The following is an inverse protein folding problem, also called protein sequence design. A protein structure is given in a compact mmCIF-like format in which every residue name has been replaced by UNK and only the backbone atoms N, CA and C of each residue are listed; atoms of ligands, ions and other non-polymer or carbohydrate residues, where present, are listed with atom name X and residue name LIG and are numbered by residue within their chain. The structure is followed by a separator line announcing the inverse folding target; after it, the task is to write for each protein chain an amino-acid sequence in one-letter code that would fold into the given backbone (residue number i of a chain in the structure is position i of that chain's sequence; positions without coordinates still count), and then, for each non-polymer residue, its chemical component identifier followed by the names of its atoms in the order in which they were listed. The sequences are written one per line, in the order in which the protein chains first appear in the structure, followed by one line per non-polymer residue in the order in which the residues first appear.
data_IF_149689470993
#
_entry.id   IF_149689470993
#
_cell.length_a   1.000
_cell.length_b   1.000
_cell.length_c   1.000
_cell.angle_alpha   90.00
_cell.angle_beta   90.00
_cell.angle_gamma   90.00
#
_symmetry.space_group_name_H-M   'P 1'
#
loop_
_entity.id
_entity.type
_entity.pdbx_description
1 polymer ?
#
# COMPACT_ATOMS: atom_id res chain seq x y z
N UNK A 1 -9.19 -5.58 -7.53
CA UNK A 1 -8.99 -5.20 -6.48
C UNK A 1 -8.73 -5.10 -5.46
N UNK A 2 -7.64 -5.32 -4.19
CA UNK A 2 -8.12 -6.17 -2.87
C UNK A 2 -7.60 -4.64 -2.22
N UNK A 3 -8.19 -5.27 -0.81
CA UNK A 3 -8.34 -4.48 0.17
C UNK A 3 -7.48 -4.67 1.50
N UNK A 4 -6.70 -4.10 2.71
CA UNK A 4 -6.68 -4.77 3.85
C UNK A 4 -7.15 -3.96 4.81
N UNK A 5 -7.57 -4.61 5.84
CA UNK A 5 -8.38 -4.57 6.71
C UNK A 5 -8.15 -3.41 7.63
N UNK A 6 -8.56 -2.15 8.14
CA UNK A 6 -8.14 -0.92 8.91
C UNK A 6 -8.04 -1.25 10.49
N UNK A 7 -7.18 -1.52 10.97
CA UNK A 7 -7.17 -1.87 12.35
C UNK A 7 -7.65 -0.26 13.34
N UNK A 8 -8.67 -0.63 14.10
CA UNK A 8 -9.64 0.25 14.99
C UNK A 8 -8.51 -0.09 16.06
N UNK A 9 -9.00 1.73 16.91
CA UNK A 9 -8.78 1.83 18.66
C UNK A 9 -9.77 0.49 19.29
N UNK A 10 -9.14 0.23 20.17
CA UNK A 10 -9.34 -0.78 20.94
C UNK A 10 -10.37 0.36 21.93
N UNK A 11 -11.63 -0.47 22.34
CA UNK A 11 -12.46 -0.37 23.42
C UNK A 11 -11.72 0.42 24.96
N UNK A 12 -12.21 1.57 25.00
CA UNK A 12 -11.66 2.23 25.82
C UNK A 12 -11.15 1.55 27.25
N UNK A 13 -12.37 0.63 27.81
CA UNK A 13 -12.41 -0.35 28.39
C UNK A 13 -11.07 -0.93 28.61
N UNK A 14 -10.13 -1.33 27.59
CA UNK A 14 -8.82 -1.93 27.88
C UNK A 14 -8.00 -1.13 28.38
N UNK A 15 -8.09 0.64 27.96
CA UNK A 15 -7.09 1.37 28.35
C UNK A 15 -7.33 1.68 29.67
N UNK A 16 -8.35 1.67 30.31
CA UNK A 16 -8.51 1.87 31.60
C UNK A 16 -8.34 0.86 32.68
N UNK A 17 -7.98 -0.40 32.27
CA UNK A 17 -7.30 -1.54 32.61
C UNK A 17 -5.53 -1.28 33.15
N UNK A 18 -4.85 -0.05 32.65
CA UNK A 18 -3.52 0.27 33.36
C UNK A 18 -2.33 -0.54 32.00
N UNK A 19 -3.44 -1.46 30.95
CA UNK A 19 -2.49 -2.73 30.90
C UNK A 19 -2.01 -1.67 29.52
N UNK A 20 -0.36 -1.95 28.96
CA UNK A 20 0.41 -1.65 27.85
C UNK A 20 -0.63 -2.03 26.60
N UNK A 21 -1.37 -1.61 26.09
CA UNK A 21 -2.20 -1.58 25.09
C UNK A 21 -1.19 -2.02 23.61
N UNK A 22 -0.43 -1.75 23.65
CA UNK A 22 1.49 -2.19 22.22
C UNK A 22 1.72 -3.41 22.96
N UNK A 23 1.74 -4.11 24.14
CA UNK A 23 1.87 -5.00 24.10
C UNK A 23 1.73 -6.28 23.63
N UNK A 24 2.65 -7.25 23.01
CA UNK A 24 2.23 -8.40 21.96
C UNK A 24 0.65 -8.82 22.78
N UNK A 25 0.55 -9.37 23.87
CA UNK A 25 -0.02 -10.02 24.06
C UNK A 25 -1.38 -9.67 24.46
N UNK A 26 -1.46 -8.19 24.92
CA UNK A 26 -2.86 -7.02 24.49
C UNK A 26 -3.19 -7.08 23.32
N UNK A 27 -2.29 -6.91 22.47
CA UNK A 27 -2.31 -6.83 20.95
C UNK A 27 -3.03 -7.77 20.36
N UNK A 28 -2.76 -9.01 20.76
CA UNK A 28 -3.34 -10.40 20.18
C UNK A 28 -4.81 -10.40 20.96
N UNK A 29 -5.02 -9.66 21.94
CA UNK A 29 -6.17 -10.26 22.73
C UNK A 29 -7.24 -9.60 22.42
N UNK A 30 -7.05 -8.42 21.96
CA UNK A 30 -7.05 -7.21 21.53
C UNK A 30 -7.90 -7.23 19.74
N UNK A 31 -7.78 -7.76 18.83
CA UNK A 31 -8.21 -8.12 17.54
C UNK A 31 -9.43 -7.71 17.66
N UNK A 32 -9.78 -8.96 18.28
CA UNK A 32 -11.71 -9.14 18.77
C UNK A 32 -12.46 -7.65 19.42
N UNK A 33 -11.65 -7.50 20.20
CA UNK A 33 -12.32 -6.00 21.13
C UNK A 33 -12.30 -4.65 20.39
N UNK A 34 -11.53 -4.64 19.40
CA UNK A 34 -12.02 -3.33 18.15
C UNK A 34 -13.39 -2.75 18.16
N UNK A 35 -12.83 -1.23 17.89
CA UNK A 35 -14.54 -0.56 18.11
C UNK A 35 -15.15 -0.67 16.66
N UNK A 36 -14.83 -0.75 15.68
CA UNK A 36 -15.17 -1.68 14.54
C UNK A 36 -15.07 -3.28 14.41
N UNK A 37 -16.43 -3.99 14.43
CA UNK A 37 -16.61 -5.39 15.03
C UNK A 37 -15.97 -6.18 13.72
N UNK A 38 -15.40 -7.09 13.92
CA UNK A 38 -14.84 -8.34 12.89
C UNK A 38 -15.16 -8.71 11.62
N UNK A 39 -17.01 -8.85 12.79
CA UNK A 39 -17.92 -9.71 11.62
C UNK A 39 -18.32 -8.55 10.61
N UNK A 40 -18.40 -7.11 10.72
CA UNK A 40 -18.30 -6.28 9.82
C UNK A 40 -17.59 -5.80 8.39
N UNK A 41 -16.23 -6.49 8.97
CA UNK A 41 -15.05 -6.08 7.97
C UNK A 41 -14.84 -7.44 7.34
N UNK A 42 -15.32 -8.73 7.60
CA UNK A 42 -15.96 -9.90 7.22
C UNK A 42 -16.72 -9.95 6.19
N UNK A 43 -17.45 -9.07 6.89
CA UNK A 43 -19.33 -9.09 5.35
C UNK A 43 -18.74 -8.88 3.87
N UNK A 44 -18.05 -7.43 4.23
CA UNK A 44 -17.26 -7.09 3.19
C UNK A 44 -15.94 -7.49 2.35
N UNK A 45 -14.92 -7.82 3.48
CA UNK A 45 -13.87 -8.30 2.51
C UNK A 45 -14.02 -10.42 1.93
N UNK A 46 -14.36 -10.77 3.03
CA UNK A 46 -14.43 -12.54 2.92
C UNK A 46 -15.84 -12.66 2.81
N UNK A 47 -16.86 -12.32 2.53
CA UNK A 47 -18.19 -12.86 2.71
C UNK A 47 -18.55 -13.93 3.55
N UNK A 48 -17.86 -13.02 5.22
CA UNK A 48 -18.87 -13.43 6.23
C UNK A 48 -17.22 -14.24 7.08
N UNK A 49 -16.10 -14.55 6.62
CA UNK A 49 -14.76 -15.50 7.08
C UNK A 49 -14.44 -14.49 7.83
N UNK A 50 -14.74 -14.12 9.45
CA UNK A 50 -14.11 -13.36 10.63
C UNK A 50 -12.89 -14.12 10.78
N UNK A 51 -12.21 -15.47 10.62
CA UNK A 51 -11.37 -15.59 11.15
C UNK A 51 -10.25 -15.08 10.36
N UNK A 52 -10.34 -15.38 8.65
CA UNK A 52 -9.80 -14.78 7.74
C UNK A 52 -9.18 -13.53 7.96
N UNK A 53 -9.90 -12.61 8.47
CA UNK A 53 -10.19 -10.91 8.89
C UNK A 53 -9.04 -11.11 10.25
N UNK A 54 -9.63 -11.73 11.17
CA UNK A 54 -8.89 -11.30 12.28
C UNK A 54 -7.22 -11.78 12.02
N UNK A 55 -6.82 -13.13 11.35
CA UNK A 55 -5.67 -13.44 10.93
C UNK A 55 -5.01 -12.88 10.60
N UNK A 56 -5.49 -11.36 9.41
CA UNK A 56 -4.95 -10.68 8.76
C UNK A 56 -4.45 -9.53 9.94
N UNK A 57 -5.54 -8.72 10.49
CA UNK A 57 -5.08 -8.18 11.63
C UNK A 57 -4.23 -8.95 12.67
N UNK A 58 -4.49 -9.79 13.32
CA UNK A 58 -3.00 -10.28 13.63
C UNK A 58 -1.72 -10.01 13.15
N UNK A 59 -1.60 -10.18 11.72
CA UNK A 59 -0.60 -10.38 11.01
C UNK A 59 -0.12 -8.55 11.38
N UNK A 60 -0.58 -7.73 11.32
CA UNK A 60 -0.64 -6.12 11.25
C UNK A 60 -0.07 -6.10 12.84
N UNK A 61 -0.84 -6.71 13.64
CA UNK A 61 -0.59 -5.51 15.12
C UNK A 61 0.66 -6.59 15.27
N UNK A 62 1.59 -7.77 15.05
CA UNK A 62 2.40 -8.41 15.04
C UNK A 62 3.66 -7.99 14.44
N UNK A 63 3.38 -7.13 13.49
CA UNK A 63 4.24 -6.08 12.68
C UNK A 63 4.46 -4.90 13.51
N UNK A 64 3.20 -3.94 14.18
CA UNK A 64 3.66 -3.09 14.71
C UNK A 64 4.41 -3.38 15.93
N UNK A 65 4.22 -4.28 16.81
CA UNK A 65 4.77 -5.06 18.02
C UNK A 65 6.57 -5.72 17.65
N UNK A 66 6.27 -6.13 16.57
CA UNK A 66 7.69 -6.21 16.40
C UNK A 66 8.70 -5.28 16.45
N UNK A 67 8.19 -3.76 15.20
CA UNK A 67 8.83 -2.84 14.65
C UNK A 67 9.38 -2.09 16.23
N UNK A 68 7.81 -2.30 16.97
CA UNK A 68 8.41 -1.07 18.33
C UNK A 68 9.97 -1.67 19.22
N UNK A 69 9.53 -2.79 19.06
CA UNK A 69 10.91 -3.10 20.00
C UNK A 69 12.22 -2.69 19.29
N UNK A 70 12.70 -3.01 17.89
CA UNK A 70 13.47 -2.16 16.56
C UNK A 70 13.81 -0.75 16.91
N UNK A 71 12.76 -0.35 17.36
CA UNK A 71 12.82 1.63 17.50
C UNK A 71 13.05 1.94 18.90
N UNK A 72 12.16 1.57 19.71
CA UNK A 72 12.17 2.19 21.48
C UNK A 72 13.81 1.69 22.00
N UNK A 73 14.08 -0.14 21.78
CA UNK A 73 14.95 -0.77 22.43
C UNK A 73 16.70 0.08 22.03
N UNK A 74 16.94 1.33 21.93
CA UNK A 74 18.14 1.86 21.67
C UNK A 74 19.46 1.30 22.08
N UNK A 75 19.62 0.69 23.31
CA UNK A 75 20.31 -0.28 23.90
C UNK A 75 20.73 -1.93 22.99
N UNK A 76 21.73 -2.15 22.77
CA UNK A 76 22.02 -3.46 21.62
C UNK A 76 22.14 -4.41 23.02
N UNK A 77 22.38 -4.53 24.26
CA UNK A 77 22.07 -5.91 25.19
C UNK A 77 20.35 -5.87 25.18
N UNK A 78 19.73 -4.84 25.21
CA UNK A 78 18.26 -5.09 25.41
C UNK A 78 17.55 -5.96 24.17
N UNK A 79 18.29 -5.47 22.99
CA UNK A 79 17.57 -5.66 22.11
C UNK A 79 18.14 -7.36 21.81
N UNK A 80 19.01 -7.86 21.96
CA UNK A 80 19.54 -8.80 21.68
C UNK A 80 18.17 -9.66 23.18
N UNK A 81 18.83 -9.35 24.32
CA UNK A 81 17.45 -9.83 25.16
C UNK A 81 16.28 -10.38 24.92
N UNK A 82 16.04 -9.49 24.00
CA UNK A 82 14.31 -9.26 23.48
C UNK A 82 14.44 -9.93 21.72
N UNK A 83 15.50 -10.31 21.36
CA UNK A 83 15.48 -11.33 20.31
C UNK A 83 14.57 -12.42 20.21
N UNK A 84 14.64 -13.30 21.07
CA UNK A 84 13.62 -14.46 21.31
C UNK A 84 12.20 -13.99 21.36
N UNK A 85 11.97 -12.92 22.05
CA UNK A 85 10.61 -12.65 22.20
C UNK A 85 10.54 -11.82 20.37
N UNK A 86 10.47 -11.09 20.07
CA UNK A 86 10.19 -10.72 18.80
C UNK A 86 10.12 -12.21 17.92
N UNK A 87 11.42 -13.21 18.30
CA UNK A 87 10.87 -14.25 17.15
C UNK A 87 9.41 -14.82 17.33
N UNK A 88 9.49 -14.96 18.88
CA UNK A 88 7.71 -15.26 19.25
C UNK A 88 6.71 -15.03 18.81
N UNK A 89 7.15 -13.53 18.21
CA UNK A 89 5.97 -12.87 17.95
C UNK A 89 5.40 -12.91 16.49
N UNK A 90 6.60 -13.03 15.90
CA UNK A 90 6.60 -13.64 14.27
C UNK A 90 6.03 -14.86 14.02
N UNK A 91 6.45 -15.70 15.05
CA UNK A 91 5.98 -17.27 15.17
C UNK A 91 5.06 -17.36 15.12
N UNK A 92 4.05 -16.78 16.31
CA UNK A 92 1.95 -16.51 16.44
C UNK A 92 1.65 -16.62 15.03
N UNK A 93 1.65 -15.50 14.51
CA UNK A 93 0.79 -15.43 13.16
C UNK A 93 1.46 -15.89 11.67
N UNK A 94 2.00 -16.90 12.11
CA UNK A 94 3.45 -17.79 10.85
C UNK A 94 4.05 -17.15 10.08
N UNK A 95 5.25 -16.26 10.54
CA UNK A 95 5.50 -15.53 9.44
C UNK A 95 7.03 -15.75 10.40
N UNK A 96 8.10 -15.20 9.29
CA UNK A 96 9.15 -14.94 9.43
C UNK A 96 9.80 -13.49 9.77
N UNK A 97 10.57 -13.68 10.74
CA UNK A 97 11.22 -11.91 11.06
C UNK A 97 11.52 -11.28 10.05
N UNK A 98 11.96 -11.80 8.68
CA UNK A 98 12.83 -11.66 7.66
C UNK A 98 11.30 -10.94 6.61
N UNK A 99 9.93 -11.67 6.79
CA UNK A 99 8.41 -11.63 6.47
C UNK A 99 8.02 -10.47 7.00
N UNK A 100 8.46 -10.44 8.16
CA UNK A 100 7.68 -9.04 9.20
C UNK A 100 8.61 -7.81 8.33
N UNK A 101 9.90 -8.22 8.35
CA UNK A 101 10.59 -6.35 7.83
C UNK A 101 10.00 -6.74 6.38
N UNK A 102 9.83 -7.39 5.59
CA UNK A 102 9.52 -7.13 4.21
C UNK A 102 7.90 -6.31 4.19
N UNK A 103 7.59 -6.86 5.11
CA UNK A 103 6.04 -6.34 5.38
C UNK A 103 6.19 -4.50 5.73
N UNK A 104 7.10 -4.66 6.60
CA UNK A 104 7.13 -2.97 7.04
C UNK A 104 7.55 -2.50 6.10
N UNK A 105 8.87 -2.80 5.56
CA UNK A 105 9.53 -1.60 4.21
C UNK A 105 8.06 -1.74 3.04
N UNK A 106 7.06 -2.58 2.62
CA UNK A 106 6.27 -2.32 1.84
C UNK A 106 5.33 -1.97 2.43
N UNK A 107 4.66 -1.84 3.49
CA UNK A 107 3.62 -0.76 4.10
C UNK A 107 3.96 0.48 4.96
N UNK A 108 5.15 0.27 5.24
CA UNK A 108 5.35 1.35 6.30
C UNK A 108 6.40 2.57 5.89
N UNK A 109 7.58 2.11 4.92
CA UNK A 109 8.70 2.83 3.77
C UNK A 109 7.97 2.86 2.48
N UNK A 110 7.28 1.77 2.42
CA UNK A 110 6.56 2.18 1.04
C UNK A 110 6.85 3.01 -0.55
N UNK A 111 8.67 2.97 -0.43
CA UNK A 111 8.82 3.33 -1.46
C UNK A 111 8.04 3.16 -2.98
N UNK A 112 8.46 4.26 -3.69
CA UNK A 112 7.71 4.64 -4.98
C UNK A 112 7.64 3.45 -5.75
N UNK A 113 9.07 3.12 -6.29
CA UNK A 113 9.38 1.94 -6.97
C UNK A 113 9.19 0.69 -6.59
N UNK A 114 8.78 0.78 -5.50
CA UNK A 114 8.09 -0.81 -4.69
C UNK A 114 6.47 -0.71 -4.74
N UNK A 115 6.02 0.47 -4.66
CA UNK A 115 4.38 0.64 -4.75
C UNK A 115 4.00 0.38 -6.48
N UNK A 116 4.62 0.46 -6.90
CA UNK A 116 4.19 0.46 -8.52
C UNK A 116 4.74 0.03 -9.63
N UNK A 117 4.60 -1.43 -9.41
CA UNK A 117 5.20 -2.45 -10.35
C UNK A 117 4.66 -2.85 -11.49
N UNK A 118 4.49 -1.87 -12.56
CA UNK A 118 3.78 -1.73 -13.27
C UNK A 118 4.31 -2.17 -14.68
N UNK A 119 4.48 -3.46 -15.18
CA UNK A 119 4.84 -3.54 -16.64
C UNK A 119 4.88 -3.59 -17.74
N UNK A 120 5.53 -2.89 -18.51
CA UNK A 120 5.42 -2.36 -19.87
C UNK A 120 3.73 -3.41 -20.79
N UNK A 121 3.26 -3.06 -20.85
CA UNK A 121 2.09 -3.36 -22.12
C UNK A 121 2.83 -4.17 -23.40
N UNK A 122 2.77 -5.04 -23.82
CA UNK A 122 3.46 -5.76 -25.10
C UNK A 122 2.58 -5.08 -26.16
N UNK A 123 2.59 -4.23 -26.57
CA UNK A 123 1.70 -3.69 -27.64
C UNK A 123 2.22 -4.57 -29.21
N UNK A 124 3.94 -4.71 -28.76
CA UNK A 124 4.23 -5.62 -30.29
C UNK A 124 3.76 -6.61 -30.58
N UNK A 125 3.53 -7.60 -30.02
CA UNK A 125 2.79 -9.25 -29.81
C UNK A 125 1.52 -9.19 -30.30
N UNK A 126 0.76 -9.02 -31.48
CA UNK A 126 -0.22 -9.54 -31.80
C UNK A 126 -1.44 -9.20 -31.21
N UNK A 127 -1.73 -8.83 -29.68
CA UNK A 127 -3.14 -8.18 -29.17
C UNK A 127 -3.40 -7.12 -28.86
N UNK A 128 -2.53 -6.31 -29.56
CA UNK A 128 -3.04 -4.39 -30.17
C UNK A 128 -3.42 -4.38 -31.27
N UNK A 129 -3.76 -5.24 -31.98
CA UNK A 129 -5.06 -4.95 -33.48
C UNK A 129 -6.20 -4.46 -33.19
N UNK A 130 -6.80 -4.23 -31.52
CA UNK A 130 -7.94 -3.55 -31.34
C UNK A 130 -7.37 -2.37 -30.41
N UNK A 131 -6.04 -2.06 -29.61
CA UNK A 131 -5.60 -0.83 -29.68
C UNK A 131 -5.15 -0.09 -30.35
N UNK A 132 -4.28 -0.51 -31.60
CA UNK A 132 -4.13 0.51 -32.74
C UNK A 132 -4.82 1.19 -33.36
N UNK A 133 -6.05 0.34 -33.74
CA UNK A 133 -7.11 0.60 -34.68
C UNK A 133 -7.56 2.08 -33.99
N UNK A 134 -7.35 2.66 -32.67
CA UNK A 134 -7.21 4.26 -32.77
C UNK A 134 -6.22 5.25 -33.14
N UNK A 135 -5.20 4.83 -33.37
CA UNK A 135 -4.12 5.32 -33.54
C UNK A 135 -3.32 5.95 -34.79
N UNK A 136 -4.42 6.64 -35.05
CA UNK A 136 -3.44 7.48 -36.57
C UNK A 136 -3.06 7.08 -37.95
N UNK A 137 -3.68 6.19 -38.69
CA UNK A 137 -3.74 6.25 -40.17
C UNK A 137 -4.79 7.29 -40.52
N UNK A 138 -4.09 8.09 -41.11
CA UNK A 138 -4.34 9.60 -41.80
C UNK A 138 -5.29 8.81 -42.92
N UNK A 139 -6.20 9.67 -42.97
CA UNK A 139 -7.21 10.10 -44.50
C UNK A 139 -8.56 9.74 -44.81
N UNK A 140 -9.38 9.23 -43.87
CA UNK A 140 -10.59 9.49 -43.74
C UNK A 140 -11.25 10.59 -42.80
N UNK A 141 -12.03 11.60 -42.63
CA UNK A 141 -12.81 12.32 -42.31
C UNK A 141 -13.75 11.68 -42.01
N UNK A 142 -13.99 11.24 -40.90
CA UNK A 142 -15.13 10.90 -40.12
C UNK A 142 -15.14 9.30 -39.60
N UNK A 143 -14.65 9.14 -38.47
CA UNK A 143 -15.96 7.45 -37.48
C UNK A 143 -14.97 7.60 -36.70
N UNK A 144 -14.70 8.55 -35.62
CA UNK A 144 -15.11 7.98 -34.34
C UNK A 144 -16.55 7.23 -34.15
N UNK A 145 -16.92 5.76 -33.57
CA UNK A 145 -17.85 5.28 -32.97
C UNK A 145 -18.58 6.26 -32.24
N UNK A 146 -19.69 6.34 -32.91
CA UNK A 146 -20.31 7.48 -32.20
C UNK A 146 -21.87 7.82 -33.23
N UNK A 147 -23.11 7.40 -32.99
CA UNK A 147 -23.75 7.71 -34.04
C UNK A 147 -23.58 9.23 -35.02
N UNK A 148 -23.91 8.90 -35.79
CA UNK A 148 -24.05 10.20 -37.16
C UNK A 148 -24.72 11.48 -36.10
N UNK A 149 -24.59 12.39 -35.99
CA UNK A 149 -25.82 13.46 -35.38
C UNK A 149 -25.30 14.78 -34.52
N UNK A 150 -24.21 14.48 -33.92
CA UNK A 150 -23.68 15.63 -33.23
C UNK A 150 -23.03 16.73 -33.44
N UNK A 151 -23.38 18.01 -33.67
CA UNK A 151 -22.70 19.03 -33.78
C UNK A 151 -22.48 19.52 -31.74
N UNK A 152 -21.51 19.15 -30.96
CA UNK A 152 -20.91 19.63 -30.00
C UNK A 152 -19.77 20.47 -30.04
N UNK A 153 -19.67 21.33 -29.18
CA UNK A 153 -18.22 22.05 -29.09
C UNK A 153 -16.74 21.17 -28.62
N UNK A 154 -15.67 21.47 -29.59
CA UNK A 154 -14.84 20.41 -29.15
C UNK A 154 -14.45 20.35 -27.75
N UNK A 155 -14.80 18.97 -27.35
CA UNK A 155 -14.88 18.71 -26.23
C UNK A 155 -13.39 18.10 -25.62
N UNK A 156 -12.30 18.60 -24.93
CA UNK A 156 -11.07 17.83 -25.06
C UNK A 156 -10.98 16.52 -24.91
N UNK A 157 -9.90 16.00 -25.67
CA UNK A 157 -9.85 14.80 -26.11
C UNK A 157 -9.40 13.94 -24.44
N UNK A 158 -10.39 12.95 -24.03
CA UNK A 158 -9.37 12.31 -23.52
C UNK A 158 -7.70 11.37 -23.44
N UNK A 159 -7.12 11.50 -22.98
CA UNK A 159 -5.58 11.09 -23.05
C UNK A 159 -4.87 12.33 -23.80
N UNK A 160 -5.19 13.67 -24.11
CA UNK A 160 -4.19 14.52 -24.16
C UNK A 160 -3.82 14.77 -22.53
N UNK A 161 -2.32 14.74 -22.51
CA UNK A 161 -1.88 14.40 -21.31
C UNK A 161 -1.66 15.99 -20.89
N UNK A 162 -2.25 16.06 -19.64
CA UNK A 162 -2.45 17.04 -18.37
C UNK A 162 -0.84 17.70 -18.97
N UNK A 163 -0.27 18.90 -19.62
CA UNK A 163 1.11 19.66 -19.50
C UNK A 163 1.36 19.36 -17.72
N UNK A 164 1.54 18.88 -17.31
CA UNK A 164 2.81 18.66 -16.05
C UNK A 164 4.32 18.83 -16.48
N UNK A 165 4.48 19.51 -16.32
CA UNK A 165 5.90 19.90 -17.00
C UNK A 165 6.94 19.23 -16.67
N UNK A 166 7.22 18.57 -17.70
CA UNK A 166 8.47 17.04 -17.58
C UNK A 166 9.41 17.53 -16.26
N UNK A 167 9.26 18.68 -15.82
CA UNK A 167 10.19 18.68 -14.80
C UNK A 167 9.84 18.29 -13.38
N UNK A 168 8.44 18.80 -13.65
CA UNK A 168 7.82 18.17 -12.35
C UNK A 168 7.24 16.61 -11.92
N UNK A 169 7.26 16.14 -13.41
CA UNK A 169 7.21 14.63 -13.15
C UNK A 169 8.84 14.27 -12.64
N UNK A 170 9.36 14.35 -13.16
CA UNK A 170 11.00 13.96 -12.77
C UNK A 170 11.87 14.19 -11.54
N UNK A 171 11.21 15.33 -11.01
CA UNK A 171 11.72 16.16 -9.79
C UNK A 171 10.94 14.96 -8.54
N UNK A 172 9.39 14.94 -9.30
CA UNK A 172 8.61 14.25 -7.93
C UNK A 172 9.08 12.74 -8.36
N UNK A 173 9.54 12.28 -9.03
CA UNK A 173 10.26 10.63 -9.22
C UNK A 173 11.45 10.98 -8.46
N UNK A 174 12.40 11.76 -8.82
CA UNK A 174 13.57 11.92 -8.29
C UNK A 174 13.90 12.31 -6.48
N UNK A 175 12.86 12.47 -5.72
CA UNK A 175 12.26 12.84 -4.61
C UNK A 175 11.49 11.55 -3.77
N UNK A 176 10.85 10.97 -4.43
CA UNK A 176 10.06 9.59 -4.45
C UNK A 176 10.68 7.99 -4.36
N UNK A 177 11.92 8.24 -4.89
CA UNK A 177 12.94 7.32 -5.14
C UNK A 177 14.15 7.70 -4.12
N UNK A 178 14.69 8.50 -3.67
CA UNK A 178 15.62 8.79 -3.02
C UNK A 178 15.38 8.33 -1.97
N UNK A 179 16.77 7.89 -1.13
CA UNK A 179 17.10 6.86 0.13
C UNK A 179 17.22 7.95 1.37
N UNK A 180 17.32 9.02 1.10
CA UNK A 180 17.90 10.52 1.71
C UNK A 180 17.56 11.84 0.98
N UNK A 181 17.17 12.34 1.72
CA UNK A 181 17.03 14.11 1.23
C UNK A 181 17.40 14.59 0.64
N UNK A 182 19.55 14.18 1.28
CA UNK A 182 20.46 14.45 0.68
C UNK A 182 21.14 13.83 -0.79
N UNK A 183 20.25 13.31 -1.23
CA UNK A 183 20.53 12.23 -2.62
C UNK A 183 19.48 13.27 -3.74
N UNK A 184 19.04 14.08 -3.20
CA UNK A 184 17.92 14.71 -3.84
C UNK A 184 19.28 16.11 -4.57
N UNK A 185 19.05 16.21 -5.91
CA UNK A 185 19.94 16.96 -6.37
C UNK A 185 19.67 18.63 -6.40
N UNK A 186 20.31 19.73 -5.64
CA UNK A 186 19.04 20.64 -5.79
C UNK A 186 19.51 22.24 -6.95
N UNK A 187 20.24 21.23 -7.52
CA UNK A 187 20.74 22.04 -8.80
C UNK A 187 20.06 21.51 -10.53
N UNK A 188 19.05 21.23 -10.10
CA UNK A 188 17.95 21.53 -11.51
C UNK A 188 17.35 22.46 -11.60
N UNK A 189 17.43 23.90 -11.55
CA UNK A 189 17.29 24.79 -11.98
C UNK A 189 16.88 25.13 -13.54
N UNK A 190 15.68 25.95 -13.67
CA UNK A 190 14.90 25.81 -15.22
C UNK A 190 15.77 25.92 -16.46
#
# INVERSE_FOLDING_TARGET
VWYVPPRSPMVDALADAGLDAEHPDVLFAAVGEMRIPAEYLAEILSAGDVERVQGVLAKLAAMRAYMRGDFVETAPEVREALAHKRAAIAARVGMTEDSIRRMYRLLAIAKYDERYVIPLAHVEGGGAVDAAAHLGLEELPGCSIGEPGGNGPPQRRPGEPVPVSIESFHLTKARATADRYTDIDPAVEP
#
